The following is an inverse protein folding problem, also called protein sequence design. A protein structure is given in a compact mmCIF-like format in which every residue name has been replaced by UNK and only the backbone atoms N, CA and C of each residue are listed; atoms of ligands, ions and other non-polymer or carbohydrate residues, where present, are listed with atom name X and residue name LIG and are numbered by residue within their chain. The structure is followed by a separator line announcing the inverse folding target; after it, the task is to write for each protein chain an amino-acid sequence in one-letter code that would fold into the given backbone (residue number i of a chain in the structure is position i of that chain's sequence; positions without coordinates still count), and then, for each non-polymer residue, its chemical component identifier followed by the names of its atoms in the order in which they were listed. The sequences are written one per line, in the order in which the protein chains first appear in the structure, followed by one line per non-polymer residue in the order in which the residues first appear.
data_IF_572033583202
#
_entry.id   IF_572033583202
#
_cell.length_a   1.000
_cell.length_b   1.000
_cell.length_c   1.000
_cell.angle_alpha   90.00
_cell.angle_beta   90.00
_cell.angle_gamma   90.00
#
_symmetry.space_group_name_H-M   'P 1'
#
loop_
_entity.id
_entity.type
_entity.pdbx_description
1 polymer ?
#
# COMPACT_ATOMS: atom_id res chain seq x y z
N UNK A 1 -13.81 -13.82 17.41
CA UNK A 1 -12.96 -12.46 16.88
C UNK A 1 -13.47 -11.22 18.00
N UNK A 2 -12.38 -10.71 18.43
CA UNK A 2 -12.12 -9.79 19.40
C UNK A 2 -11.45 -8.85 19.19
N UNK A 3 -11.50 -7.34 19.92
CA UNK A 3 -10.81 -6.25 19.94
C UNK A 3 -10.34 -6.09 21.41
N UNK A 4 -9.66 -6.33 22.38
CA UNK A 4 -9.22 -5.74 23.60
C UNK A 4 -8.01 -4.97 23.81
N UNK A 5 -8.62 -3.43 24.41
CA UNK A 5 -7.33 -2.50 24.78
C UNK A 5 -7.99 -2.53 26.33
N UNK A 6 -6.88 -2.76 27.22
CA UNK A 6 -7.10 -2.75 28.48
C UNK A 6 -7.83 -3.15 29.03
N UNK A 7 -9.21 -2.83 29.83
CA UNK A 7 -10.20 -3.24 30.25
C UNK A 7 -11.13 -3.27 29.04
N UNK A 8 -11.55 -3.12 28.42
CA UNK A 8 -12.30 -2.71 27.46
C UNK A 8 -12.01 -4.04 26.03
N UNK A 9 -13.43 -4.68 26.13
CA UNK A 9 -13.91 -5.24 25.00
C UNK A 9 -14.18 -4.43 23.98
N UNK A 10 -13.79 -4.35 22.68
CA UNK A 10 -14.58 -3.49 21.63
C UNK A 10 -15.07 -5.15 20.60
N UNK A 11 -16.46 -4.93 20.48
CA UNK A 11 -16.96 -5.73 19.48
C UNK A 11 -16.24 -4.81 17.84
N UNK A 12 -15.88 -6.21 16.98
CA UNK A 12 -15.03 -5.85 15.90
C UNK A 12 -16.31 -5.55 14.99
N UNK A 13 -16.55 -4.61 14.62
CA UNK A 13 -17.62 -4.20 13.54
C UNK A 13 -17.52 -4.14 12.14
N UNK A 14 -15.92 -4.22 11.39
CA UNK A 14 -14.54 -4.37 10.66
C UNK A 14 -13.04 -4.99 10.44
N UNK A 15 -13.13 -5.51 9.46
CA UNK A 15 -11.88 -5.87 9.10
C UNK A 15 -11.34 -6.38 7.97
N UNK A 16 -10.29 -5.33 7.26
CA UNK A 16 -9.65 -5.53 6.07
C UNK A 16 -8.43 -6.15 6.19
N UNK A 17 -8.15 -6.21 4.65
CA UNK A 17 -7.05 -7.05 4.97
C UNK A 17 -6.70 -6.38 2.86
N UNK A 18 -5.26 -5.85 3.01
CA UNK A 18 -4.94 -5.41 1.57
C UNK A 18 -3.70 -5.93 1.73
N UNK A 19 -3.30 -5.95 0.08
CA UNK A 19 -2.12 -6.62 -0.28
C UNK A 19 -1.88 -5.55 -1.62
N UNK A 20 -0.57 -4.87 -1.51
CA UNK A 20 0.15 -4.35 -2.52
C UNK A 20 1.16 -5.42 -3.42
N UNK A 21 2.34 -4.94 -4.03
CA UNK A 21 3.36 -5.70 -4.95
C UNK A 21 4.80 -4.88 -3.50
N UNK A 22 5.39 -5.19 -3.34
CA UNK A 22 6.79 -4.37 -2.96
C UNK A 22 7.56 -4.05 -4.33
N UNK A 23 8.11 -2.84 -3.97
CA UNK A 23 9.21 -1.96 -4.84
C UNK A 23 10.26 -2.80 -5.62
N UNK A 24 10.67 -3.79 -4.94
CA UNK A 24 11.69 -4.98 -5.29
C UNK A 24 10.28 -6.20 -6.17
N UNK A 25 9.49 -6.51 -6.25
CA UNK A 25 8.69 -7.15 -6.51
C UNK A 25 9.11 -8.68 -6.33
N UNK A 26 9.90 -8.58 -5.06
CA UNK A 26 10.28 -10.26 -4.66
C UNK A 26 8.78 -10.71 -3.33
N UNK A 27 8.47 -9.38 -3.03
CA UNK A 27 6.79 -10.01 -1.84
C UNK A 27 5.71 -8.88 -1.74
N UNK A 28 5.05 -9.58 -1.14
CA UNK A 28 3.51 -8.47 -1.03
C UNK A 28 3.90 -7.47 0.17
N UNK A 29 3.38 -6.35 0.26
CA UNK A 29 2.97 -5.26 1.39
C UNK A 29 1.28 -5.83 1.78
N UNK A 30 1.48 -6.12 3.68
CA UNK A 30 -0.02 -6.53 3.48
C UNK A 30 0.04 -4.93 4.45
N UNK A 31 -1.47 -5.02 4.48
CA UNK A 31 -2.13 -3.56 5.23
C UNK A 31 -3.11 -4.19 6.03
N UNK A 32 -3.56 -4.06 6.86
CA UNK A 32 -4.66 -4.64 7.93
C UNK A 32 -4.79 -3.44 8.45
N UNK A 33 -6.42 -3.90 8.79
CA UNK A 33 -7.65 -2.62 9.54
C UNK A 33 -8.35 -2.99 10.06
N UNK A 34 -9.12 -2.76 11.41
CA UNK A 34 -9.78 -3.52 12.30
C UNK A 34 -10.47 -2.33 12.62
N UNK A 35 -11.51 -2.41 12.48
CA UNK A 35 -12.60 -1.20 13.31
C UNK A 35 -13.35 -2.13 14.04
N UNK A 36 -13.73 -1.45 15.45
CA UNK A 36 -14.52 -1.85 16.49
C UNK A 36 -15.45 -1.27 17.69
N UNK A 37 -16.42 -1.32 17.86
CA UNK A 37 -17.29 -0.38 18.76
C UNK A 37 -17.60 -1.39 20.67
N UNK A 38 -17.45 -0.51 21.05
CA UNK A 38 -17.43 -0.57 22.73
C UNK A 38 -19.25 0.12 23.01
N UNK A 39 -19.68 -1.78 23.39
CA UNK A 39 -21.12 -0.98 24.25
C UNK A 39 -21.76 -0.38 25.08
N UNK A 40 -20.38 0.02 26.51
CA UNK A 40 -20.74 0.04 27.58
C UNK A 40 -21.04 1.34 27.59
N UNK A 41 -21.48 1.81 28.98
CA UNK A 41 -22.27 3.49 29.16
C UNK A 41 -20.54 4.27 29.82
N UNK A 42 -19.56 3.34 30.09
CA UNK A 42 -18.51 3.85 30.98
C UNK A 42 -17.53 4.94 30.31
N UNK A 43 -17.98 4.56 28.95
CA UNK A 43 -17.12 5.51 28.10
C UNK A 43 -17.82 6.82 27.62
N UNK A 44 -17.62 7.76 27.38
CA UNK A 44 -18.26 8.89 26.24
C UNK A 44 -18.39 8.08 24.98
N UNK A 45 -19.64 8.58 24.30
CA UNK A 45 -19.92 8.13 23.04
C UNK A 45 -18.71 8.04 22.14
N UNK A 46 -18.34 8.98 21.70
CA UNK A 46 -16.91 9.68 20.64
C UNK A 46 -15.60 8.69 20.91
N UNK A 47 -15.42 7.88 22.24
CA UNK A 47 -14.76 7.43 22.70
C UNK A 47 -15.15 5.47 22.76
N UNK A 48 -16.03 5.58 22.09
CA UNK A 48 -16.78 3.85 22.19
C UNK A 48 -16.44 2.98 20.42
N UNK A 49 -15.57 3.80 19.76
CA UNK A 49 -15.47 3.81 18.34
C UNK A 49 -13.94 3.84 18.26
N UNK A 50 -13.27 2.44 17.83
CA UNK A 50 -11.94 2.80 17.97
C UNK A 50 -11.40 1.87 16.24
N UNK A 51 -10.31 2.06 15.67
CA UNK A 51 -9.89 1.66 14.42
C UNK A 51 -8.15 1.35 14.96
N UNK A 52 -7.53 0.06 14.54
CA UNK A 52 -6.13 -0.26 14.95
C UNK A 52 -5.68 -0.68 13.20
N UNK A 53 -4.75 -0.60 12.67
CA UNK A 53 -4.47 -0.39 11.18
C UNK A 53 -2.51 0.21 11.52
N UNK A 54 -2.59 -0.57 9.94
CA UNK A 54 -1.43 -0.25 9.58
C UNK A 54 -1.26 0.82 8.21
N UNK A 55 -0.68 2.14 8.14
CA UNK A 55 -0.55 3.14 7.63
C UNK A 55 -0.17 2.55 6.43
N UNK A 56 1.35 2.57 6.61
CA UNK A 56 2.16 2.08 5.22
C UNK A 56 2.13 0.64 4.95
N UNK A 57 0.99 -0.25 5.60
CA UNK A 57 1.98 -2.16 5.66
C UNK A 57 3.07 -1.67 6.10
N UNK A 58 3.41 -3.32 5.64
CA UNK A 58 4.66 -4.05 6.00
C UNK A 58 5.01 -5.24 5.25
N UNK A 59 6.26 -5.43 5.04
CA UNK A 59 6.63 -6.32 3.98
C UNK A 59 6.41 -8.04 4.55
N UNK A 60 5.88 -8.68 3.72
CA UNK A 60 5.38 -10.54 4.44
C UNK A 60 6.25 -10.77 3.93
N UNK A 61 7.21 -10.39 3.23
CA UNK A 61 7.99 -12.00 1.96
C UNK A 61 7.64 -12.50 1.28
N UNK A 62 6.63 -12.93 1.10
CA UNK A 62 5.75 -14.04 0.30
C UNK A 62 4.82 -13.36 -0.87
N UNK A 63 5.16 -13.57 -2.00
CA UNK A 63 4.00 -13.57 -3.22
C UNK A 63 2.33 -13.76 -2.99
N UNK A 64 2.37 -15.13 -2.43
CA UNK A 64 1.19 -16.14 -2.21
C UNK A 64 0.90 -15.89 -0.91
N UNK A 65 -0.83 -15.30 -0.57
CA UNK A 65 -1.19 -15.49 0.97
C UNK A 65 -1.07 -16.49 1.48
N UNK A 66 -1.20 -17.76 0.88
CA UNK A 66 -1.14 -19.09 1.71
C UNK A 66 0.09 -19.30 2.25
N UNK A 67 1.17 -18.54 1.83
CA UNK A 67 2.77 -19.03 2.33
C UNK A 67 2.73 -18.03 3.94
N UNK A 68 1.77 -17.20 4.00
CA UNK A 68 1.26 -16.53 4.91
C UNK A 68 1.26 -17.51 6.94
N UNK A 69 0.70 -18.45 6.84
CA UNK A 69 0.35 -19.78 7.73
C UNK A 69 1.86 -19.72 8.47
N UNK A 70 1.05 -19.43 9.60
CA UNK A 70 1.89 -19.26 10.77
C UNK A 70 3.39 -18.57 11.09
N UNK A 71 3.10 -17.61 10.16
CA UNK A 71 4.50 -16.37 9.75
C UNK A 71 3.88 -15.59 11.17
N UNK A 72 4.87 -14.71 11.95
CA UNK A 72 5.15 -13.98 12.88
C UNK A 72 5.89 -12.45 12.11
N UNK A 73 5.28 -11.30 12.44
CA UNK A 73 5.83 -10.07 12.49
C UNK A 73 5.73 -9.55 13.46
N UNK A 74 7.37 -8.85 13.69
CA UNK A 74 7.08 -8.54 15.30
C UNK A 74 8.02 -7.21 15.62
N UNK A 75 7.57 -6.20 16.21
CA UNK A 75 8.00 -5.06 16.20
C UNK A 75 8.13 -4.68 18.07
N UNK A 76 9.13 -4.32 18.59
CA UNK A 76 10.29 -3.94 20.16
C UNK A 76 9.83 -2.55 20.42
N UNK A 77 9.42 -1.35 19.20
CA UNK A 77 9.30 -0.25 19.34
C UNK A 77 8.40 0.02 18.17
N UNK A 78 8.46 1.53 18.00
CA UNK A 78 6.84 2.32 16.94
C UNK A 78 7.30 1.48 15.56
N UNK A 79 8.92 1.78 15.21
CA UNK A 79 8.49 1.01 14.14
C UNK A 79 10.17 0.21 14.13
N UNK A 80 10.31 -1.02 13.21
CA UNK A 80 11.50 -1.56 13.03
C UNK A 80 12.54 -1.15 12.22
N UNK A 81 13.41 -1.76 11.76
CA UNK A 81 14.72 -1.49 11.15
C UNK A 81 14.77 -0.99 9.64
N UNK A 82 13.31 -1.27 9.34
CA UNK A 82 13.00 -1.42 7.76
C UNK A 82 12.39 0.25 7.62
N UNK A 83 12.18 0.86 8.66
CA UNK A 83 11.19 1.85 9.15
C UNK A 83 9.83 1.47 8.80
N UNK A 84 9.33 0.44 9.05
CA UNK A 84 8.12 -0.55 9.08
C UNK A 84 7.20 0.03 10.40
N UNK A 85 6.52 0.68 10.08
CA UNK A 85 5.55 1.15 11.74
C UNK A 85 4.90 0.01 12.54
N UNK A 86 4.56 0.00 13.74
CA UNK A 86 4.04 -1.30 14.46
C UNK A 86 2.50 -1.18 14.11
N UNK A 87 2.23 -0.14 13.74
CA UNK A 87 0.77 0.45 13.47
C UNK A 87 0.42 1.33 14.13
N UNK A 88 -0.73 2.11 14.13
CA UNK A 88 -0.98 2.97 14.70
C UNK A 88 -3.02 2.94 15.30
N UNK A 89 -3.23 3.18 16.76
CA UNK A 89 -4.72 3.38 16.73
C UNK A 89 -5.14 4.40 16.68
N UNK A 90 -6.53 4.15 16.33
CA UNK A 90 -7.03 5.01 16.22
C UNK A 90 -8.45 5.74 17.28
N UNK A 91 -8.69 6.54 17.58
CA UNK A 91 -9.86 6.94 18.20
C UNK A 91 -10.35 8.14 18.15
N UNK A 92 -10.06 9.21 18.67
CA UNK A 92 -9.85 11.03 18.68
C UNK A 92 -8.84 11.31 17.43
N UNK A 93 -7.51 10.98 17.82
CA UNK A 93 -6.55 11.64 16.95
C UNK A 93 -5.30 9.89 16.93
N UNK A 94 -4.60 10.56 16.01
CA UNK A 94 -3.77 9.36 15.59
C UNK A 94 -2.65 8.93 16.87
N UNK A 95 -3.14 7.61 17.46
CA UNK A 95 -1.85 7.19 18.43
C UNK A 95 -0.98 6.14 17.57
N UNK A 96 0.47 6.21 18.33
CA UNK A 96 1.30 5.41 17.94
C UNK A 96 1.15 3.89 18.64
N UNK A 97 1.15 2.63 17.67
CA UNK A 97 1.28 1.46 18.25
C UNK A 97 3.09 1.52 18.91
N UNK A 98 3.31 1.21 20.05
CA UNK A 98 4.85 1.55 20.54
C UNK A 98 5.09 0.14 20.65
N UNK A 99 5.02 -0.80 20.51
CA UNK A 99 5.00 -2.37 19.86
C UNK A 99 4.05 -3.41 19.52
N UNK A 100 4.60 -3.95 18.84
CA UNK A 100 3.63 -5.21 18.16
C UNK A 100 4.02 -6.32 17.95
N UNK A 101 3.09 -7.33 17.32
CA UNK A 101 3.17 -8.86 16.65
C UNK A 101 1.92 -9.38 16.50
N UNK A 102 1.80 -9.54 14.98
CA UNK A 102 1.10 -9.99 14.16
C UNK A 102 1.31 -11.15 13.79
N UNK A 103 0.20 -12.32 14.34
CA UNK A 103 0.51 -13.55 13.76
C UNK A 103 -0.32 -14.26 13.07
N UNK A 104 0.07 -14.90 11.94
CA UNK A 104 -0.91 -15.31 10.96
C UNK A 104 -1.60 -16.59 11.42
N UNK A 105 -2.45 -16.50 11.89
CA UNK A 105 -2.67 -18.17 12.50
C UNK A 105 -3.56 -19.27 11.24
N UNK A 106 -4.28 -18.54 10.30
CA UNK A 106 -4.58 -19.38 9.06
C UNK A 106 -4.94 -18.36 8.14
N UNK A 107 -4.79 -19.20 6.82
CA UNK A 107 -5.30 -18.91 5.64
C UNK A 107 -6.24 -19.58 4.65
N UNK A 108 -7.56 -19.42 4.38
CA UNK A 108 -7.51 -20.33 3.45
C UNK A 108 -7.84 -19.21 1.65
N UNK A 109 -8.78 -20.54 1.02
CA UNK A 109 -8.74 -19.47 -0.42
C UNK A 109 -9.55 -17.96 -0.04
N UNK A 110 -10.45 -18.26 1.16
CA UNK A 110 -11.99 -16.72 1.09
C UNK A 110 -11.07 -16.08 2.69
N UNK A 111 -10.71 -16.04 3.52
CA UNK A 111 -10.76 -15.87 4.66
C UNK A 111 -8.98 -16.11 4.68
N UNK A 112 -8.11 -14.98 5.54
CA UNK A 112 -6.72 -14.82 6.94
C UNK A 112 -7.57 -14.80 7.94
N UNK A 113 -6.85 -15.32 8.91
CA UNK A 113 -7.53 -14.89 10.37
C UNK A 113 -5.81 -14.63 10.90
N UNK A 114 -6.14 -13.35 11.71
CA UNK A 114 -4.97 -13.00 12.38
C UNK A 114 -5.30 -12.48 13.88
N UNK A 115 -4.16 -12.85 14.33
CA UNK A 115 -3.55 -12.52 15.63
C UNK A 115 -2.91 -11.01 15.58
N UNK A 116 -3.47 -9.92 16.60
CA UNK A 116 -2.35 -9.17 17.09
C UNK A 116 -2.87 -8.19 17.75
N UNK A 117 -1.19 -8.26 18.54
CA UNK A 117 -1.01 -7.88 20.06
C UNK A 117 0.23 -7.21 19.95
N UNK A 118 0.02 -6.08 21.38
CA UNK A 118 1.22 -5.25 21.66
C UNK A 118 0.87 -4.05 22.56
N UNK A 119 1.14 -2.66 22.44
CA UNK A 119 1.14 -1.54 23.62
C UNK A 119 0.87 -0.71 22.79
N UNK A 120 0.11 0.18 23.02
CA UNK A 120 -0.18 1.67 22.16
C UNK A 120 -0.41 3.17 22.99
N UNK A 121 -0.28 3.74 22.49
CA UNK A 121 -0.48 5.08 23.83
C UNK A 121 -2.02 5.58 23.52
N UNK A 122 -2.44 5.82 25.01
CA UNK A 122 -3.92 5.86 24.69
C UNK A 122 -4.06 7.13 25.46
N UNK A 123 -4.24 8.30 25.10
CA UNK A 123 -4.30 9.36 26.13
C UNK A 123 -5.54 10.44 26.15
N UNK A 124 -6.71 9.26 25.70
CA UNK A 124 -8.21 10.02 25.75
C UNK A 124 -8.87 10.14 26.90
N UNK A 125 -8.76 9.45 28.39
CA UNK A 125 -8.54 8.94 29.68
C UNK A 125 -7.45 9.16 30.41
N UNK A 126 -7.86 9.37 31.50
CA UNK A 126 -6.80 9.47 32.64
C UNK A 126 -6.26 8.04 33.19
N UNK A 127 -7.29 7.04 32.77
CA UNK A 127 -6.69 5.89 33.06
C UNK A 127 -6.02 5.66 32.73
N UNK A 128 -5.60 5.94 31.38
CA UNK A 128 -4.82 4.92 30.44
C UNK A 128 -3.88 5.93 30.46
N UNK A 129 -2.45 5.79 29.64
CA UNK A 129 -1.53 6.85 29.23
C UNK A 129 -0.37 5.91 28.04
N UNK A 130 0.41 6.19 28.37
CA UNK A 130 1.41 5.37 27.02
C UNK A 130 1.73 3.89 27.63
N UNK A 131 1.88 3.20 26.55
CA UNK A 131 1.70 1.59 26.47
C UNK A 131 0.87 0.68 27.05
N UNK A 132 -0.03 1.02 26.59
CA UNK A 132 -1.18 0.33 27.27
C UNK A 132 -1.87 -0.93 26.31
N UNK A 133 -1.71 -1.88 26.84
CA UNK A 133 -1.80 -3.22 26.15
C UNK A 133 -3.18 -3.32 25.47
N UNK A 134 -2.78 -4.00 24.03
CA UNK A 134 -4.35 -4.53 23.12
C UNK A 134 -3.67 -5.95 22.73
N UNK A 135 -5.23 -6.68 22.13
CA UNK A 135 -4.75 -7.85 21.68
C UNK A 135 -6.42 -7.69 21.04
N UNK A 136 -6.04 -7.97 19.64
CA UNK A 136 -7.16 -8.59 18.75
C UNK A 136 -6.98 -9.77 17.99
N UNK A 137 -7.95 -10.05 17.45
CA UNK A 137 -7.75 -11.37 17.30
C UNK A 137 -9.34 -11.72 15.58
N UNK A 138 -9.29 -11.59 14.41
CA UNK A 138 -9.53 -10.97 13.28
C UNK A 138 -9.64 -12.42 12.50
N UNK A 139 -10.97 -12.29 11.71
CA UNK A 139 -11.00 -12.93 10.24
C UNK A 139 -11.51 -11.68 9.02
N UNK A 140 -10.39 -11.79 7.86
CA UNK A 140 -11.04 -11.09 6.97
C UNK A 140 -10.83 -11.55 5.29
N UNK A 141 -11.49 -11.18 4.44
CA UNK A 141 -11.28 -11.68 3.33
C UNK A 141 -10.17 -11.55 2.97
N UNK A 142 -9.46 -13.06 2.07
CA UNK A 142 -8.39 -12.60 1.42
C UNK A 142 -8.35 -11.89 0.30
N UNK A 143 -7.91 -10.36 0.05
CA UNK A 143 -7.74 -10.15 -1.28
C UNK A 143 -7.20 -10.41 -2.23
N UNK A 144 -7.72 -10.13 -3.57
CA UNK A 144 -6.86 -10.73 -5.14
C UNK A 144 -5.49 -10.07 -4.36
N UNK A 145 -4.65 -10.85 -5.05
CA UNK A 145 -3.26 -10.71 -5.28
C UNK A 145 -3.10 -10.02 -6.20
N UNK A 146 -2.17 -8.49 -6.14
CA UNK A 146 -2.36 -7.80 -7.16
C UNK A 146 -1.20 -8.60 -8.50
N UNK A 147 -1.94 -8.56 -9.37
CA UNK A 147 -0.52 -9.16 -10.81
C UNK A 147 0.04 -8.14 -11.41
N UNK A 148 0.12 -6.78 -11.10
CA UNK A 148 0.55 -5.46 -11.35
C UNK A 148 2.33 -5.79 -10.91
N UNK A 149 3.26 -5.27 -11.72
CA UNK A 149 4.36 -4.90 -11.33
C UNK A 149 4.91 -3.34 -11.15
N UNK A 150 5.50 -3.25 -10.02
CA UNK A 150 5.83 -1.98 -9.49
C UNK A 150 7.27 -1.93 -10.22
N UNK A 151 7.56 -0.47 -10.63
CA UNK A 151 8.94 0.26 -11.12
C UNK A 151 8.89 1.47 -10.52
N UNK A 152 9.66 2.51 -9.39
CA UNK A 152 10.49 3.36 -9.58
C UNK A 152 11.08 3.81 -10.50
N UNK A 153 11.28 4.83 -10.84
CA UNK A 153 11.97 5.08 -12.06
C UNK A 153 13.05 6.07 -11.49
N UNK A 154 13.03 6.88 -10.44
CA UNK A 154 14.45 6.75 -9.59
C UNK A 154 15.53 6.11 -9.58
N UNK A 155 15.03 5.37 -9.24
CA UNK A 155 16.11 3.62 -8.47
C UNK A 155 15.94 3.12 -10.12
N UNK A 156 15.53 2.73 -11.08
CA UNK A 156 15.15 2.25 -12.40
C UNK A 156 14.78 2.45 -13.13
N UNK A 157 14.90 2.26 -14.13
CA UNK A 157 14.31 2.69 -15.38
C UNK A 157 13.89 1.47 -16.21
N UNK A 158 14.42 0.15 -15.78
CA UNK A 158 14.10 -0.98 -16.72
C UNK A 158 13.46 -1.89 -15.82
N UNK A 159 12.54 -2.71 -15.74
CA UNK A 159 11.98 -3.85 -15.10
C UNK A 159 11.52 -5.04 -15.98
N UNK A 160 12.10 -6.19 -15.57
CA UNK A 160 11.72 -7.18 -16.34
C UNK A 160 10.30 -7.98 -15.53
N UNK A 161 9.37 -7.98 -16.32
CA UNK A 161 8.08 -8.90 -15.99
C UNK A 161 7.60 -9.86 -15.38
N UNK A 162 8.60 -10.85 -16.87
CA UNK A 162 8.14 -12.77 -16.71
C UNK A 162 9.65 -12.78 -17.20
N UNK A 163 10.19 -13.85 -17.92
CA UNK A 163 11.16 -14.68 -18.30
C UNK A 163 11.06 -14.10 -19.88
N UNK A 164 9.97 -13.62 -20.31
CA UNK A 164 10.29 -13.33 -22.00
C UNK A 164 9.90 -11.76 -21.87
N UNK A 165 9.09 -11.26 -21.25
CA UNK A 165 8.70 -9.82 -21.01
C UNK A 165 9.29 -9.06 -20.57
N UNK A 166 10.14 -7.54 -20.79
CA UNK A 166 10.58 -6.70 -20.21
C UNK A 166 10.28 -5.37 -20.57
N UNK A 167 10.00 -4.01 -19.67
CA UNK A 167 9.88 -2.79 -19.79
C UNK A 167 10.61 -2.11 -19.39
N UNK A 168 10.57 -0.70 -20.66
CA UNK A 168 11.78 0.44 -20.07
C UNK A 168 10.87 1.81 -19.73
N UNK A 169 11.62 2.42 -19.35
CA UNK A 169 10.87 3.90 -19.28
C UNK A 169 12.06 4.96 -19.83
N UNK A 170 11.26 5.29 -21.27
CA UNK A 170 12.67 5.98 -22.09
C UNK A 170 12.75 7.27 -21.76
N UNK A 171 12.15 8.12 -21.81
CA UNK A 171 12.20 9.31 -21.28
C UNK A 171 11.17 9.88 -19.64
N UNK A 172 12.22 9.03 -18.79
CA UNK A 172 11.41 9.37 -17.43
C UNK A 172 12.14 10.47 -17.00
N UNK A 173 13.66 11.06 -17.54
CA UNK A 173 13.58 12.50 -16.93
C UNK A 173 12.69 13.31 -17.18
N UNK A 174 12.29 13.19 -18.29
CA UNK A 174 11.02 13.82 -18.78
C UNK A 174 9.89 14.43 -17.87
N UNK A 175 9.85 13.26 -17.28
CA UNK A 175 8.15 13.44 -16.72
C UNK A 175 8.99 14.04 -14.93
N UNK A 176 10.16 13.41 -14.67
CA UNK A 176 10.10 14.53 -13.62
C UNK A 176 10.31 15.63 -13.65
N UNK A 177 11.08 16.58 -15.08
CA UNK A 177 11.14 17.73 -14.82
C UNK A 177 9.07 18.77 -14.94
N UNK A 178 8.63 17.59 -15.75
CA UNK A 178 7.23 18.13 -15.66
C UNK A 178 6.72 17.99 -14.48
N UNK A 179 6.67 16.93 -13.28
CA UNK A 179 6.30 17.01 -12.13
C UNK A 179 6.89 18.72 -11.21
N UNK A 180 8.28 18.72 -11.24
CA UNK A 180 8.73 19.49 -10.45
C UNK A 180 8.45 20.80 -11.05
N UNK A 181 8.08 20.96 -12.17
CA UNK A 181 7.05 22.35 -12.49
C UNK A 181 5.89 22.64 -12.05
N UNK A 182 5.28 21.11 -11.73
CA UNK A 182 4.05 21.14 -11.53
C UNK A 182 4.27 21.58 -9.83
N UNK A 183 4.71 21.01 -9.48
CA UNK A 183 4.99 21.21 -8.13
C UNK A 183 5.44 22.67 -7.65
N UNK A 184 6.50 23.02 -8.41
CA UNK A 184 7.22 24.42 -8.52
C UNK A 184 5.42 25.51 -8.57
N UNK A 185 4.99 25.31 -9.73
CA UNK A 185 3.50 26.33 -9.47
C UNK A 185 2.69 26.28 -8.49
N UNK A 186 2.35 24.59 -7.99
CA UNK A 186 1.83 24.74 -6.73
C UNK A 186 1.86 25.14 -5.43
N UNK A 187 3.68 25.29 -5.42
CA UNK A 187 3.94 26.03 -4.19
C UNK A 187 3.77 27.36 -4.53
N UNK A 188 4.01 27.95 -5.45
CA UNK A 188 3.52 29.00 -5.82
C UNK A 188 1.80 29.69 -6.01
N UNK A 189 0.90 28.78 -5.08
CA UNK A 189 -0.32 28.87 -4.79
C UNK A 189 -1.48 29.25 -6.26
N UNK A 190 -0.69 28.04 -6.77
CA UNK A 190 -1.80 27.97 -8.24
C UNK A 190 -2.31 26.15 -7.99
N UNK A 191 -3.47 26.17 -7.44
CA UNK A 191 -4.01 24.73 -6.76
C UNK A 191 -4.18 24.00 -8.17
N UNK A 192 -4.26 24.65 -9.28
CA UNK A 192 -4.41 23.83 -10.52
C UNK A 192 -3.07 23.13 -11.40
N UNK A 193 -2.26 23.35 -10.70
CA UNK A 193 -0.62 23.19 -10.90
C UNK A 193 -0.88 21.66 -11.85
N UNK A 194 -1.21 20.64 -10.91
CA UNK A 194 -1.25 19.15 -11.59
C UNK A 194 -2.29 18.99 -12.39
N UNK A 195 -3.68 19.65 -12.57
CA UNK A 195 -4.80 19.82 -13.26
C UNK A 195 -4.17 20.14 -14.78
N UNK A 196 -2.73 20.69 -14.73
CA UNK A 196 -1.96 20.90 -16.32
C UNK A 196 -0.75 19.87 -16.75
N UNK A 197 -0.71 19.02 -15.40
CA UNK A 197 0.12 17.97 -16.24
C UNK A 197 -0.04 17.38 -17.69
N UNK A 198 0.64 17.83 -18.20
CA UNK A 198 -0.15 17.22 -19.66
C UNK A 198 1.52 16.81 -20.15
N UNK A 199 1.66 15.22 -20.18
CA UNK A 199 3.19 14.48 -20.83
C UNK A 199 2.65 12.98 -20.71
N UNK A 200 3.79 12.62 -22.41
CA UNK A 200 3.62 11.62 -22.24
C UNK A 200 5.17 10.78 -21.88
N UNK A 201 4.42 9.80 -21.23
CA UNK A 201 6.02 8.85 -20.78
C UNK A 201 6.13 7.24 -21.65
N UNK A 202 6.96 7.76 -22.46
CA UNK A 202 7.89 6.78 -23.40
C UNK A 202 8.06 5.69 -23.16
N UNK A 203 7.39 4.35 -23.65
CA UNK A 203 7.96 2.96 -22.76
C UNK A 203 8.53 2.07 -24.37
N UNK A 204 9.33 1.08 -23.56
CA UNK A 204 9.24 0.13 -24.20
C UNK A 204 9.31 -1.08 -23.86
N UNK A 205 8.63 -2.08 -24.84
CA UNK A 205 8.02 -3.08 -24.07
C UNK A 205 8.94 -4.12 -25.35
N UNK A 206 10.16 -5.24 -24.28
CA UNK A 206 10.93 -6.38 -25.20
C UNK A 206 9.91 -7.46 -24.71
N UNK A 207 9.56 -7.93 -25.70
CA UNK A 207 8.61 -9.48 -25.68
C UNK A 207 8.96 -10.40 -26.80
N UNK A 208 10.00 -11.57 -26.65
CA UNK A 208 10.23 -12.35 -26.77
C UNK A 208 11.69 -12.27 -27.99
N UNK A 209 11.98 -11.38 -27.50
CA UNK A 209 13.24 -10.67 -28.20
C UNK A 209 12.91 -9.55 -29.46
N UNK A 210 11.81 -9.23 -29.44
CA UNK A 210 11.05 -8.18 -30.21
C UNK A 210 10.18 -6.67 -29.24
N UNK A 211 10.49 -5.35 -29.78
CA UNK A 211 10.63 -4.67 -29.52
C UNK A 211 9.56 -3.79 -29.58
N UNK A 212 8.47 -3.52 -28.90
CA UNK A 212 7.20 -2.84 -28.90
C UNK A 212 6.94 -1.30 -28.60
N UNK A 213 6.97 -0.51 -29.08
CA UNK A 213 7.01 0.90 -28.23
C UNK A 213 5.45 1.51 -28.12
N UNK A 214 5.40 2.12 -27.01
CA UNK A 214 3.92 2.90 -26.91
C UNK A 214 4.29 3.77 -26.18
N UNK A 215 3.22 4.66 -25.38
CA UNK A 215 3.32 5.69 -24.38
C UNK A 215 2.01 5.54 -23.58
N UNK A 216 2.31 5.64 -22.00
CA UNK A 216 1.62 6.59 -21.03
C UNK A 216 1.12 7.92 -20.99
N UNK A 217 -0.21 8.00 -21.27
CA UNK A 217 -0.44 9.67 -21.46
C UNK A 217 -1.14 10.04 -20.48
N UNK A 218 -0.49 11.02 -19.72
CA UNK A 218 -1.37 11.49 -18.92
C UNK A 218 -1.37 12.94 -19.27
N UNK A 219 -2.84 13.29 -19.17
CA UNK A 219 -3.72 14.11 -19.65
C UNK A 219 -4.31 15.11 -18.74
N UNK A 220 -3.95 16.35 -18.03
CA UNK A 220 -4.48 16.97 -16.66
C UNK A 220 -4.92 16.17 -15.65
N UNK A 221 -3.82 15.40 -15.49
CA UNK A 221 -3.44 14.61 -14.17
C UNK A 221 -1.66 14.03 -14.19
N UNK A 222 -1.37 14.08 -13.11
CA UNK A 222 0.15 13.37 -12.82
C UNK A 222 0.07 12.06 -12.56
N UNK A 223 -1.14 11.80 -11.95
CA UNK A 223 -0.86 10.60 -11.34
C UNK A 223 -2.26 9.19 -12.12
N UNK A 224 -2.96 10.13 -13.17
CA UNK A 224 -4.00 9.42 -13.92
C UNK A 224 -3.44 8.83 -15.71
N UNK A 225 -3.23 8.34 -15.81
CA UNK A 225 -3.05 8.03 -17.21
C UNK A 225 -3.78 7.08 -18.06
N UNK A 226 -3.53 6.74 -19.74
CA UNK A 226 -4.13 5.47 -20.72
C UNK A 226 -2.57 5.07 -21.16
N UNK A 227 -2.62 4.09 -21.66
CA UNK A 227 -1.30 3.36 -21.95
C UNK A 227 -2.05 3.36 -24.03
N UNK A 228 -1.31 3.57 -24.75
CA UNK A 228 -1.31 3.47 -25.97
C UNK A 228 0.02 2.34 -26.56
N UNK A 229 0.16 1.51 -26.95
CA UNK A 229 1.12 0.58 -27.64
C UNK A 229 1.08 0.27 -29.38
N UNK A 230 2.12 -0.17 -30.21
CA UNK A 230 1.96 -0.12 -31.34
C UNK A 230 0.56 -1.55 -31.91
N UNK A 231 0.11 -1.29 -32.87
CA UNK A 231 -0.96 -2.48 -33.05
C UNK A 231 -0.30 -3.89 -33.20
N UNK A 232 0.73 -4.00 -33.90
CA UNK A 232 1.49 -5.05 -33.38
C UNK A 232 2.10 -5.69 -32.13
N UNK A 233 1.71 -5.27 -31.11
CA UNK A 233 2.41 -5.77 -29.96
C UNK A 233 1.08 -6.78 -29.35
N UNK A 234 1.82 -7.92 -28.78
CA UNK A 234 1.02 -8.96 -28.49
C UNK A 234 0.21 -8.79 -26.77
N UNK A 235 0.75 -8.18 -26.50
CA UNK A 235 0.29 -7.69 -25.19
C UNK A 235 -0.08 -6.20 -25.12
N UNK A 236 -1.37 -6.70 -23.82
CA UNK A 236 -1.73 -5.62 -23.67
C UNK A 236 -1.28 -4.90 -22.01
N UNK A 237 -0.46 -3.44 -22.01
CA UNK A 237 0.31 -2.95 -21.27
C UNK A 237 -0.69 -1.66 -21.15
N UNK A 238 -0.66 -1.60 -18.95
CA UNK A 238 -1.68 -0.80 -18.89
C UNK A 238 -0.71 -0.15 -17.45
N UNK A 239 -0.75 0.83 -16.95
CA UNK A 239 -0.39 1.69 -15.79
C UNK A 239 -1.53 1.84 -14.83
N UNK A 240 -1.89 1.15 -14.13
CA UNK A 240 -3.22 0.97 -13.24
C UNK A 240 -2.96 1.99 -12.07
N UNK A 241 -1.43 2.27 -12.02
CA UNK A 241 -1.39 3.05 -10.35
C UNK A 241 -0.13 3.85 -10.79
N UNK A 242 0.27 5.09 -10.49
CA UNK A 242 1.07 6.25 -10.51
C UNK A 242 1.00 7.02 -9.54
N UNK A 243 2.32 6.60 -8.37
CA UNK A 243 2.58 7.25 -7.65
C UNK A 243 3.77 8.51 -7.31
N UNK A 244 3.74 9.60 -6.73
CA UNK A 244 4.74 10.64 -6.71
C UNK A 244 5.29 10.98 -5.67
N UNK A 245 6.19 11.44 -5.15
CA UNK A 245 6.63 11.88 -4.27
C UNK A 245 8.16 12.29 -4.05
N UNK A 246 8.39 13.22 -5.17
CA UNK A 246 9.47 13.34 -5.92
C UNK A 246 10.82 13.71 -4.77
N UNK A 247 10.16 14.45 -3.33
CA UNK A 247 11.46 14.79 -2.45
C UNK A 247 11.89 13.13 -1.75
N UNK A 248 11.18 12.09 -1.56
CA UNK A 248 11.80 10.72 -1.09
C UNK A 248 12.14 10.54 -2.14
N UNK A 249 12.00 10.49 -3.44
CA UNK A 249 12.71 9.79 -4.74
C UNK A 249 11.82 8.65 -4.97
N UNK A 250 10.33 9.16 -4.94
CA UNK A 250 9.08 8.45 -5.21
C UNK A 250 8.59 8.56 -6.31
N UNK A 251 8.79 7.31 -7.27
CA UNK A 251 7.92 7.65 -8.52
C UNK A 251 7.78 6.43 -9.45
N UNK A 252 6.76 5.73 -9.02
CA UNK A 252 5.95 4.29 -8.86
C UNK A 252 5.61 4.09 -9.89
N UNK A 253 5.39 3.29 -10.99
CA UNK A 253 4.43 2.76 -11.92
C UNK A 253 3.92 1.49 -11.50
N UNK A 254 2.72 1.32 -11.76
CA UNK A 254 1.89 -0.01 -11.01
C UNK A 254 1.85 -0.85 -12.45
N UNK A 255 2.58 -1.32 -12.95
CA UNK A 255 2.02 -2.18 -14.31
C UNK A 255 1.65 -3.29 -14.41
N UNK A 256 0.22 -3.42 -15.49
CA UNK A 256 -0.16 -4.40 -15.91
C UNK A 256 0.10 -4.99 -17.08
N UNK A 257 0.66 -6.28 -17.22
CA UNK A 257 0.86 -6.78 -18.64
C UNK A 257 0.36 -8.03 -18.54
N UNK A 258 -0.62 -8.24 -19.43
CA UNK A 258 -1.39 -9.56 -20.11
C UNK A 258 -1.23 -9.90 -21.44
N UNK A 259 -1.77 -11.17 -22.17
CA UNK A 259 -2.16 -11.11 -23.06
C UNK A 259 -3.62 -10.39 -23.81
N UNK A 260 -3.07 -9.52 -25.54
CA UNK A 260 -4.65 -9.15 -25.66
C UNK A 260 -5.50 -10.70 -26.06
N UNK A 261 -6.51 -10.39 -25.19
CA UNK A 261 -7.80 -11.63 -25.62
C UNK A 261 -8.31 -11.67 -26.99
N UNK A 262 -8.28 -12.40 -27.80
CA UNK A 262 -8.70 -11.97 -29.51
C UNK A 262 -10.13 -12.60 -29.39
#
# INVERSE_FOLDING_TARGET
MYLKLNNYEYKITAANVGFEMSEDNKSLIMFLDIDGSYEGEDLDYELRTIRLYHNNGFHIGVKEPNKLIGKSFEWNEAYNNKGEEAGTLYVLEHEDVTSGKIDILDVTQDLIKVKWSGQANVFWNEECGENVSFEAEVEAKVPSVPKVKVINGFKKTKLKIDKNTEIELLNFSDMVMEAERCKESYLKNDSNAWSTFDKALKLKLTYMKKEYYGEAVYQGSGTKCYTVFDDQCPLNVQITKTSMWIENEEYKFYILVEAKIE
#
